data_IF_802516798307
#
_entry.id   IF_802516798307
#
_cell.length_a   1.000
_cell.length_b   1.000
_cell.length_c   1.000
_cell.angle_alpha   90.00
_cell.angle_beta   90.00
_cell.angle_gamma   90.00
#
_symmetry.space_group_name_H-M   'P 1'
#
loop_
_entity.id
_entity.type
_entity.pdbx_description
1 polymer ?
#
# COMPACT_ATOMS: atom_id res chain seq x y z
N UNK A 1 3.60 -21.26 -22.25
CA UNK A 1 4.42 -19.62 -21.96
C UNK A 1 4.34 -19.39 -20.63
N UNK A 2 4.66 -19.66 -19.85
CA UNK A 2 4.32 -18.17 -18.46
C UNK A 2 4.24 -17.05 -19.09
N UNK A 3 3.30 -16.16 -19.11
CA UNK A 3 3.50 -14.93 -19.44
C UNK A 3 3.10 -14.60 -17.94
N UNK A 4 4.58 -13.79 -17.57
CA UNK A 4 5.09 -13.02 -16.18
C UNK A 4 4.36 -12.45 -16.59
N UNK A 5 2.97 -11.99 -15.08
CA UNK A 5 2.34 -11.18 -14.97
C UNK A 5 2.92 -9.74 -14.73
N UNK A 6 3.01 -9.02 -16.10
CA UNK A 6 3.96 -8.03 -15.80
C UNK A 6 3.18 -6.41 -15.29
N UNK A 7 3.45 -6.70 -13.84
CA UNK A 7 2.75 -5.36 -13.35
C UNK A 7 2.91 -4.52 -14.26
N UNK A 8 1.35 -3.80 -14.99
CA UNK A 8 1.76 -2.57 -15.32
C UNK A 8 1.80 -1.24 -13.84
N UNK A 9 3.44 -0.76 -14.23
CA UNK A 9 3.58 0.83 -13.48
C UNK A 9 4.36 1.29 -14.47
N UNK A 10 3.94 2.95 -14.06
CA UNK A 10 4.83 3.65 -14.11
C UNK A 10 5.66 4.65 -13.71
N UNK A 11 6.81 4.48 -13.40
CA UNK A 11 7.84 4.99 -12.85
C UNK A 11 8.40 6.03 -13.28
N UNK A 12 8.55 7.36 -12.11
CA UNK A 12 9.13 8.62 -12.64
C UNK A 12 10.03 8.69 -11.41
N UNK A 13 10.93 9.43 -11.74
CA UNK A 13 11.79 10.17 -10.28
C UNK A 13 11.99 11.68 -10.87
N UNK A 14 12.27 11.95 -9.70
CA UNK A 14 12.47 13.35 -9.64
C UNK A 14 13.91 13.74 -8.80
N UNK A 15 14.69 14.83 -8.53
CA UNK A 15 15.79 15.35 -7.90
C UNK A 15 15.47 16.73 -7.38
N UNK A 16 15.32 16.30 -6.09
CA UNK A 16 15.71 17.45 -5.46
C UNK A 16 16.96 18.32 -5.34
N UNK A 17 16.96 19.46 -5.61
CA UNK A 17 18.25 20.30 -5.07
C UNK A 17 17.97 21.38 -3.84
N UNK A 18 18.95 20.91 -2.71
CA UNK A 18 18.60 21.73 -1.73
C UNK A 18 19.91 22.99 -1.91
N UNK A 19 19.52 23.89 -1.89
CA UNK A 19 20.52 25.05 -1.73
C UNK A 19 21.02 25.23 -0.31
N UNK A 20 21.96 25.91 0.29
CA UNK A 20 22.19 26.19 1.38
C UNK A 20 21.96 25.55 3.08
N UNK A 21 21.88 23.75 2.00
CA UNK A 21 21.86 22.98 3.19
C UNK A 21 23.01 23.01 4.26
N UNK A 22 23.56 23.85 4.88
CA UNK A 22 24.49 23.69 5.89
C UNK A 22 23.99 24.16 6.81
N UNK A 23 23.39 25.73 6.51
CA UNK A 23 22.38 26.76 7.41
C UNK A 23 21.32 26.22 7.67
N UNK A 24 20.51 25.29 6.60
CA UNK A 24 18.85 24.92 6.44
C UNK A 24 18.99 24.08 7.87
N UNK A 25 17.76 24.49 8.27
CA UNK A 25 17.09 23.80 9.88
C UNK A 25 15.59 24.40 9.57
N UNK A 26 14.86 23.51 10.73
CA UNK A 26 12.91 24.09 10.60
C UNK A 26 12.64 25.42 10.73
N UNK A 27 13.37 25.96 11.10
CA UNK A 27 13.29 27.54 11.27
C UNK A 27 13.04 28.04 10.34
N UNK A 28 13.84 27.96 8.88
CA UNK A 28 14.17 28.53 7.87
C UNK A 28 13.32 28.23 6.76
N UNK A 29 12.11 27.22 7.25
CA UNK A 29 11.71 26.88 6.26
C UNK A 29 9.85 27.43 6.46
N UNK A 30 9.26 27.28 5.88
CA UNK A 30 7.96 27.41 5.79
C UNK A 30 6.79 27.15 7.37
N UNK A 31 5.77 27.23 7.37
CA UNK A 31 5.07 27.40 9.12
C UNK A 31 5.05 25.99 9.28
N UNK A 32 4.71 24.76 8.23
CA UNK A 32 4.81 23.72 8.55
C UNK A 32 6.60 23.12 9.00
N UNK A 33 7.47 23.39 8.58
CA UNK A 33 8.97 23.50 9.09
C UNK A 33 9.65 22.35 8.14
N UNK A 34 8.98 22.64 7.05
CA UNK A 34 9.63 21.58 5.51
C UNK A 34 9.69 22.41 4.37
N UNK A 35 10.69 22.09 3.26
CA UNK A 35 10.74 22.42 1.98
C UNK A 35 9.94 21.63 0.95
N UNK A 36 8.81 22.47 0.03
CA UNK A 36 8.56 21.59 -0.93
C UNK A 36 9.17 21.45 -2.35
N UNK A 37 9.39 20.67 -2.62
CA UNK A 37 10.38 20.59 -4.31
C UNK A 37 8.97 21.40 -5.21
N UNK A 38 9.75 21.39 -6.56
CA UNK A 38 8.43 21.60 -7.47
C UNK A 38 7.87 20.36 -7.91
N UNK A 39 6.57 20.80 -8.05
CA UNK A 39 5.62 19.07 -8.16
C UNK A 39 6.15 18.60 -9.77
N UNK A 40 5.64 17.32 -10.18
CA UNK A 40 6.49 16.56 -10.94
C UNK A 40 5.05 15.53 -10.90
N UNK A 41 4.76 15.53 -12.30
CA UNK A 41 3.56 14.30 -13.19
C UNK A 41 4.44 12.73 -12.98
N UNK A 42 3.67 11.82 -12.69
CA UNK A 42 3.67 10.09 -12.53
C UNK A 42 2.49 9.83 -13.01
N UNK A 43 2.33 8.86 -14.39
CA UNK A 43 0.99 8.61 -14.66
C UNK A 43 0.13 9.34 -14.60
N UNK A 44 0.30 10.92 -15.03
CA UNK A 44 -0.97 11.93 -14.80
C UNK A 44 -1.59 12.89 -13.59
N UNK A 45 -0.51 12.05 -12.87
CA UNK A 45 -0.81 12.81 -10.98
C UNK A 45 0.62 13.23 -10.41
N UNK A 46 -0.17 14.85 -9.96
CA UNK A 46 1.33 15.26 -9.81
C UNK A 46 1.65 14.86 -8.15
N UNK A 47 2.68 14.97 -7.97
CA UNK A 47 3.92 14.86 -7.13
C UNK A 47 4.48 15.63 -6.18
N UNK A 48 5.00 15.80 -4.69
CA UNK A 48 6.04 16.72 -4.76
C UNK A 48 6.85 16.10 -3.55
N UNK A 49 7.96 16.30 -3.00
CA UNK A 49 8.66 16.32 -2.15
C UNK A 49 8.81 16.99 -0.90
N UNK A 50 8.09 16.75 0.48
CA UNK A 50 8.15 17.44 1.74
C UNK A 50 10.11 17.26 1.88
N UNK A 51 10.71 18.18 2.50
CA UNK A 51 11.86 17.46 2.81
C UNK A 51 12.09 18.34 4.61
N UNK A 52 12.22 17.43 5.16
CA UNK A 52 12.68 18.38 6.58
C UNK A 52 13.82 18.25 6.91
N UNK A 53 14.32 19.66 7.34
CA UNK A 53 16.12 19.48 7.34
C UNK A 53 16.31 19.26 9.16
N UNK A 54 15.32 19.10 9.66
CA UNK A 54 15.64 18.47 11.51
C UNK A 54 14.98 17.14 11.38
N UNK A 55 15.03 16.59 10.35
CA UNK A 55 13.69 15.46 11.02
C UNK A 55 12.43 15.51 10.94
N UNK A 56 11.39 14.20 10.99
CA UNK A 56 10.14 14.37 11.10
C UNK A 56 10.07 14.06 12.81
N UNK A 57 9.56 15.18 13.72
CA UNK A 57 9.35 14.82 15.13
C UNK A 57 7.96 14.23 15.38
N UNK A 58 7.55 14.00 14.45
CA UNK A 58 5.44 13.97 15.41
C UNK A 58 5.19 12.72 15.37
N UNK A 59 6.09 11.61 15.10
CA UNK A 59 6.14 10.14 15.55
C UNK A 59 7.20 10.08 16.91
N UNK A 60 8.00 10.67 16.91
CA UNK A 60 8.85 10.97 18.40
C UNK A 60 7.88 11.12 19.55
N UNK A 61 7.61 10.03 20.74
CA UNK A 61 6.73 10.38 21.60
C UNK A 61 7.69 10.42 22.52
N UNK A 62 7.95 11.94 23.21
CA UNK A 62 8.24 12.26 23.76
C UNK A 62 9.51 13.72 23.36
N UNK A 63 9.91 14.53 24.62
CA UNK A 63 10.42 15.47 24.78
C UNK A 63 12.15 15.92 23.80
N UNK A 64 12.55 15.08 22.48
CA UNK A 64 13.54 14.64 22.01
C UNK A 64 14.02 16.06 21.45
N UNK A 65 15.37 16.02 21.63
CA UNK A 65 16.18 17.21 21.01
C UNK A 65 15.81 16.90 19.43
N UNK A 66 16.29 18.34 18.81
CA UNK A 66 16.39 17.83 16.95
C UNK A 66 16.96 16.71 16.92
N UNK A 67 16.13 16.10 16.02
CA UNK A 67 16.89 14.79 15.36
C UNK A 67 17.66 14.67 14.49
N UNK A 68 19.09 14.01 14.63
CA UNK A 68 20.20 14.27 13.80
C UNK A 68 19.96 13.77 12.14
N UNK A 69 18.83 13.57 12.27
CA UNK A 69 18.61 13.13 10.77
C UNK A 69 17.56 13.75 10.23
N UNK A 70 18.07 14.12 8.72
CA UNK A 70 17.04 14.78 7.87
C UNK A 70 16.05 13.76 7.24
N UNK A 71 14.88 14.47 7.03
CA UNK A 71 13.80 13.37 6.65
C UNK A 71 12.72 13.65 5.08
N UNK A 72 12.50 13.09 4.02
CA UNK A 72 11.65 13.51 3.04
C UNK A 72 10.52 12.07 2.61
N UNK A 73 9.18 13.07 2.08
CA UNK A 73 8.26 12.49 2.32
C UNK A 73 7.61 12.61 0.59
N UNK A 74 7.11 11.78 0.04
CA UNK A 74 6.38 11.79 -1.29
C UNK A 74 4.70 12.22 -1.00
N UNK A 75 4.63 13.23 -1.22
CA UNK A 75 3.24 13.70 -1.53
C UNK A 75 2.04 13.74 -2.48
N UNK A 76 1.08 13.39 -2.80
CA UNK A 76 0.10 12.65 -3.67
C UNK A 76 -0.43 14.06 -3.71
N UNK A 77 -0.45 15.28 -4.48
CA UNK A 77 -0.66 16.52 -4.62
C UNK A 77 -1.69 16.76 -5.45
N UNK A 78 -2.49 16.06 -6.16
CA UNK A 78 -3.69 15.70 -7.50
C UNK A 78 -4.98 15.69 -6.58
N UNK A 79 -5.32 16.99 -6.18
CA UNK A 79 -7.01 17.26 -5.61
C UNK A 79 -7.55 15.94 -5.76
N UNK A 80 -8.46 15.52 -4.62
CA UNK A 80 -8.93 14.19 -4.77
C UNK A 80 -9.07 12.96 -5.17
N UNK A 81 -7.43 13.09 -5.76
CA UNK A 81 -7.01 11.60 -5.97
C UNK A 81 -6.79 10.84 -5.36
N UNK A 82 -6.95 9.28 -5.36
CA UNK A 82 -6.06 8.67 -4.61
C UNK A 82 -5.46 7.49 -5.37
N UNK A 83 -4.42 6.70 -5.02
CA UNK A 83 -3.67 5.92 -5.73
C UNK A 83 -2.56 5.37 -4.88
N UNK A 84 -2.47 4.50 -5.84
CA UNK A 84 -1.26 2.99 -5.10
C UNK A 84 0.12 3.21 -5.21
N UNK A 85 0.91 3.50 -5.04
CA UNK A 85 2.39 3.79 -5.49
C UNK A 85 3.36 2.90 -4.61
N UNK A 86 4.71 2.92 -5.08
CA UNK A 86 5.90 2.52 -4.53
C UNK A 86 6.56 3.92 -3.91
N UNK A 87 7.82 4.48 -3.22
CA UNK A 87 8.48 5.32 -3.23
C UNK A 87 9.91 4.95 -2.55
N UNK A 88 10.85 5.60 -3.16
CA UNK A 88 12.40 5.14 -2.32
C UNK A 88 12.95 6.88 -2.64
N UNK A 89 13.80 6.93 -1.87
CA UNK A 89 15.10 7.82 -1.57
C UNK A 89 16.26 7.58 -1.87
N UNK A 90 17.27 7.91 -2.12
CA UNK A 90 18.26 8.08 -2.27
C UNK A 90 19.38 9.40 -2.26
N UNK A 91 20.47 9.16 -1.66
CA UNK A 91 20.95 10.69 -2.28
C UNK A 91 21.91 10.39 -3.32
N UNK A 92 22.40 11.29 -4.11
CA UNK A 92 23.27 11.85 -4.99
C UNK A 92 24.59 11.61 -5.08
N UNK A 93 25.17 11.05 -4.88
CA UNK A 93 27.00 11.09 -5.24
C UNK A 93 27.50 12.07 -6.00
N UNK A 94 27.75 13.58 -5.94
CA UNK A 94 27.59 14.58 -6.65
C UNK A 94 29.60 14.50 -6.83
N UNK A 95 30.15 13.61 -7.28
CA UNK A 95 31.20 13.53 -7.39
C UNK A 95 31.41 12.17 -9.03
N UNK A 96 30.40 11.47 -8.47
CA UNK A 96 30.19 10.36 -9.88
C UNK A 96 29.00 10.34 -10.22
N UNK A 97 27.65 11.13 -9.94
CA UNK A 97 26.45 11.76 -10.70
C UNK A 97 25.48 10.26 -9.91
N UNK A 98 26.03 9.35 -9.69
CA UNK A 98 25.41 8.03 -9.18
C UNK A 98 24.29 8.53 -7.84
N UNK A 99 23.27 7.53 -7.65
CA UNK A 99 22.09 7.81 -6.54
C UNK A 99 22.84 6.61 -5.46
N UNK A 100 22.98 6.88 -4.43
CA UNK A 100 22.35 5.72 -3.10
C UNK A 100 21.41 5.73 -2.58
N UNK A 101 20.54 4.37 -2.90
CA UNK A 101 19.46 4.03 -2.05
C UNK A 101 19.79 4.05 -0.68
N UNK A 102 18.98 4.72 -0.53
CA UNK A 102 18.81 5.03 1.77
C UNK A 102 17.09 4.56 1.95
N UNK A 103 16.26 4.53 1.12
CA UNK A 103 14.70 4.04 1.88
C UNK A 103 14.30 3.69 0.42
N UNK A 104 13.43 2.71 0.49
CA UNK A 104 12.49 1.59 -0.03
C UNK A 104 11.52 0.94 0.31
N UNK A 105 10.17 1.59 -0.41
CA UNK A 105 9.09 1.29 0.52
C UNK A 105 8.65 -0.25 -0.47
N UNK A 106 9.09 -1.16 0.08
CA UNK A 106 8.43 -2.69 -0.23
C UNK A 106 7.28 -2.75 -0.84
N UNK A 107 6.44 -2.48 0.26
CA UNK A 107 4.87 -2.72 -0.36
C UNK A 107 4.10 -1.70 -0.82
N UNK A 108 3.27 -1.47 -1.98
CA UNK A 108 2.33 -0.22 -2.50
C UNK A 108 1.60 0.31 -1.21
N UNK A 109 1.74 1.54 -0.90
CA UNK A 109 1.66 2.74 -0.42
C UNK A 109 0.20 3.13 -1.20
N UNK A 110 -1.53 3.49 -0.43
CA UNK A 110 -2.30 3.74 -0.50
C UNK A 110 -2.13 5.50 -0.57
N UNK A 111 -1.74 6.26 -1.40
CA UNK A 111 -2.19 7.46 -1.37
C UNK A 111 -3.19 8.01 -1.49
N UNK A 112 -3.81 8.58 -0.75
CA UNK A 112 -5.44 9.85 -0.50
C UNK A 112 -4.77 11.09 -0.45
N UNK A 113 -5.51 11.99 -1.62
CA UNK A 113 -4.82 13.09 -1.68
C UNK A 113 -5.98 14.19 -0.34
N UNK A 114 -7.07 13.52 -0.57
CA UNK A 114 -8.08 13.56 0.26
C UNK A 114 -7.92 13.91 1.87
N UNK A 115 -7.08 13.33 2.16
CA UNK A 115 -6.34 13.06 3.89
C UNK A 115 -5.16 13.59 4.12
N UNK A 116 -4.99 14.13 4.73
CA UNK A 116 -3.50 14.71 5.72
C UNK A 116 -2.89 13.95 6.10
N UNK A 117 -3.21 12.82 6.55
CA UNK A 117 -2.50 11.31 7.00
C UNK A 117 -1.92 10.62 6.31
N UNK A 118 -2.53 10.31 5.19
CA UNK A 118 -2.60 9.71 3.83
C UNK A 118 -1.92 10.04 3.07
N UNK A 119 -2.12 11.34 2.75
CA UNK A 119 -1.56 11.93 1.54
C UNK A 119 -0.37 11.98 1.04
N UNK A 120 0.87 11.88 1.76
CA UNK A 120 2.26 11.64 2.26
C UNK A 120 3.09 10.10 2.75
N UNK A 121 3.95 9.86 2.03
CA UNK A 121 4.72 8.59 2.61
C UNK A 121 5.96 8.97 2.48
N UNK A 122 7.00 8.33 3.28
CA UNK A 122 8.56 8.63 3.62
C UNK A 122 9.03 8.20 4.65
N UNK A 123 10.01 8.77 4.96
CA UNK A 123 11.13 8.13 5.91
C UNK A 123 11.15 9.69 7.00
N UNK A 124 11.40 9.18 8.13
CA UNK A 124 11.63 10.10 9.08
C UNK A 124 13.52 10.58 9.44
N UNK A 125 13.94 9.00 8.97
CA UNK A 125 14.98 9.28 9.00
C UNK A 125 16.04 8.93 8.14
N UNK A 126 16.30 9.72 6.72
CA UNK A 126 16.85 9.16 5.62
C UNK A 126 18.13 9.01 5.30
N UNK A 127 18.62 10.20 5.99
CA UNK A 127 20.21 10.30 6.59
C UNK A 127 20.60 11.14 7.53
N UNK A 128 21.72 10.43 8.12
CA UNK A 128 22.04 11.30 9.60
C UNK A 128 22.60 12.35 8.92
N UNK A 129 22.42 13.85 9.71
CA UNK A 129 22.97 15.28 9.21
C UNK A 129 24.76 15.43 9.09
N UNK A 130 24.81 14.82 10.25
CA UNK A 130 26.19 14.95 10.58
C UNK A 130 27.08 14.18 9.50
N UNK A 131 26.99 13.25 8.17
CA UNK A 131 27.35 12.45 7.46
C UNK A 131 27.01 13.31 6.45
N UNK A 132 26.56 14.40 6.24
CA UNK A 132 25.96 15.25 5.24
C UNK A 132 26.51 16.53 5.35
N UNK A 133 28.49 16.42 5.95
CA UNK A 133 29.15 17.54 6.44
C UNK A 133 29.74 18.25 5.10
N UNK A 134 30.40 19.40 5.01
CA UNK A 134 30.79 20.49 4.06
C UNK A 134 32.08 19.70 3.45
N UNK A 135 31.85 19.18 2.37
CA UNK A 135 33.26 18.02 1.64
C UNK A 135 32.84 16.67 1.52
N UNK A 136 31.19 16.14 2.13
CA UNK A 136 31.17 14.93 1.97
C UNK A 136 30.60 14.98 0.09
N UNK A 137 30.76 13.50 -0.07
CA UNK A 137 30.55 13.65 -1.40
C UNK A 137 28.89 14.08 -1.67
N UNK A 138 28.24 14.05 -1.17
CA UNK A 138 26.84 13.97 -1.29
C UNK A 138 26.04 15.85 -0.97
N UNK A 139 27.73 16.51 -0.48
CA UNK A 139 26.91 17.79 -0.35
C UNK A 139 28.28 18.58 -0.97
N UNK A 140 28.00 19.32 -2.41
CA UNK A 140 28.78 20.16 -2.87
C UNK A 140 28.18 21.14 -3.16
N UNK A 141 29.29 22.64 -2.60
CA UNK A 141 28.88 23.92 -2.88
C UNK A 141 27.86 24.28 -2.55
N UNK A 142 27.33 23.76 -0.76
CA UNK A 142 26.50 23.82 0.04
C UNK A 142 25.10 23.22 -0.73
N UNK A 143 25.00 22.59 -1.08
CA UNK A 143 24.15 21.63 -2.07
C UNK A 143 23.70 20.16 -1.71
N UNK A 144 22.39 20.01 -1.41
CA UNK A 144 22.16 18.10 -1.29
C UNK A 144 21.37 18.42 -2.26
N UNK A 145 21.60 16.86 -2.74
CA UNK A 145 20.76 16.13 -3.74
C UNK A 145 20.32 15.21 -3.20
N UNK A 146 18.85 15.21 -3.74
CA UNK A 146 18.09 13.91 -3.16
C UNK A 146 17.33 13.64 -4.37
N UNK A 147 17.39 12.02 -4.33
CA UNK A 147 16.24 11.74 -5.75
C UNK A 147 15.27 10.81 -5.15
N UNK A 148 14.14 11.39 -5.71
CA UNK A 148 13.26 10.51 -5.16
C UNK A 148 12.46 9.43 -6.60
N UNK A 149 11.74 8.62 -5.92
CA UNK A 149 11.79 7.63 -7.50
C UNK A 149 10.06 6.81 -6.89
N UNK A 150 9.44 7.42 -7.97
CA UNK A 150 7.94 6.84 -7.49
C UNK A 150 7.66 5.89 -8.57
N UNK A 151 6.85 4.60 -8.05
CA UNK A 151 6.39 3.62 -9.15
C UNK A 151 5.05 3.18 -8.64
N UNK A 152 3.78 4.15 -9.27
CA UNK A 152 2.57 4.25 -9.66
C UNK A 152 1.72 2.73 -10.01
N UNK A 153 1.20 2.36 -9.56
CA UNK A 153 0.50 0.70 -9.33
C UNK A 153 -0.99 1.14 -10.43
N UNK A 154 -1.04 0.18 -11.59
CA UNK A 154 -2.14 0.56 -12.22
C UNK A 154 -2.90 -0.30 -12.42
N UNK A 155 -2.38 -1.76 -12.05
CA UNK A 155 -3.04 -3.09 -12.30
C UNK A 155 -3.35 -3.92 -11.23
N UNK A 156 -2.35 -4.53 -10.47
CA UNK A 156 -1.80 -5.29 -9.63
C UNK A 156 -1.09 -4.98 -8.54
N UNK A 157 -1.26 -4.68 -7.48
CA UNK A 157 -0.44 -4.96 -5.98
C UNK A 157 -0.21 -5.76 -5.97
N UNK A 158 1.22 -6.27 -6.13
CA UNK A 158 2.04 -7.38 -5.64
C UNK A 158 2.55 -6.89 -4.15
N UNK A 159 2.68 -7.85 -3.05
CA UNK A 159 3.19 -7.57 -2.13
C UNK A 159 4.62 -8.18 -1.28
N UNK A 160 5.52 -8.25 -0.78
CA UNK A 160 6.63 -8.56 -0.72
C UNK A 160 6.57 -9.85 -0.11
N UNK A 161 5.94 -10.53 0.38
CA UNK A 161 5.63 -11.70 1.45
C UNK A 161 5.35 -12.60 0.41
N UNK A 162 6.46 -13.77 0.90
CA UNK A 162 6.42 -15.13 0.00
C UNK A 162 5.00 -15.52 -0.26
N UNK A 163 5.18 -15.72 -1.89
CA UNK A 163 3.58 -16.65 -1.91
C UNK A 163 3.72 -17.84 -1.28
N UNK A 164 2.69 -18.41 -0.55
CA UNK A 164 1.88 -19.81 -0.09
C UNK A 164 2.32 -20.66 -1.03
N UNK A 165 3.97 -21.99 -0.56
CA UNK A 165 3.90 -22.50 -1.39
C UNK A 165 2.60 -23.62 -1.44
N UNK A 166 1.65 -23.41 -1.01
CA UNK A 166 -0.24 -23.79 -1.84
C UNK A 166 0.13 -23.40 -3.35
N UNK A 167 0.78 -24.22 -4.25
CA UNK A 167 -0.01 -24.85 -5.34
C UNK A 167 -0.13 -23.62 -6.83
N UNK A 168 0.18 -22.09 -6.55
CA UNK A 168 -0.13 -21.47 -7.41
C UNK A 168 0.55 -21.34 -8.66
N UNK A 169 1.96 -21.67 -8.64
CA UNK A 169 2.68 -22.15 -9.59
C UNK A 169 1.85 -23.70 -10.71
N UNK A 170 1.82 -24.16 -10.01
CA UNK A 170 1.48 -25.83 -9.55
C UNK A 170 0.11 -25.50 -10.81
N UNK A 171 -1.16 -24.89 -10.68
CA UNK A 171 -2.22 -24.91 -10.72
C UNK A 171 -2.52 -23.34 -12.15
N UNK A 172 -1.50 -23.10 -12.09
CA UNK A 172 -1.53 -22.41 -13.59
C UNK A 172 0.01 -23.02 -14.14
N UNK A 173 0.59 -23.50 -13.89
CA UNK A 173 1.89 -24.30 -14.77
C UNK A 173 0.55 -25.99 -15.66
N UNK A 174 -0.27 -26.31 -14.32
CA UNK A 174 -0.82 -27.08 -15.00
C UNK A 174 -2.28 -27.22 -16.20
N UNK A 175 -2.23 -25.73 -16.15
CA UNK A 175 -3.57 -25.09 -17.21
C UNK A 175 -5.10 -25.10 -16.09
N UNK A 176 -4.60 -25.15 -14.92
CA UNK A 176 -6.18 -25.20 -13.67
C UNK A 176 -6.37 -23.84 -14.12
N UNK A 177 -7.79 -23.19 -14.16
CA UNK A 177 -8.58 -21.97 -14.65
C UNK A 177 -8.62 -21.61 -16.23
N UNK A 178 -8.11 -22.39 -16.89
CA UNK A 178 -8.63 -22.04 -18.30
C UNK A 178 -9.74 -23.04 -18.91
N UNK A 179 -9.93 -24.26 -17.72
CA UNK A 179 -11.23 -24.82 -18.16
C UNK A 179 -12.46 -23.94 -17.51
N UNK A 180 -13.68 -24.08 -18.51
CA UNK A 180 -14.86 -23.44 -17.89
C UNK A 180 -15.40 -23.46 -16.53
N UNK A 181 -15.75 -22.30 -16.01
CA UNK A 181 -15.69 -22.64 -14.37
C UNK A 181 -17.03 -23.19 -13.95
N UNK A 182 -16.81 -24.03 -12.71
CA UNK A 182 -17.53 -25.21 -12.52
C UNK A 182 -18.64 -24.42 -11.19
N UNK A 183 -17.89 -23.15 -10.86
CA UNK A 183 -18.79 -22.90 -9.82
C UNK A 183 -19.26 -21.61 -10.12
N UNK A 184 -20.42 -20.84 -9.86
CA UNK A 184 -20.81 -19.43 -10.04
C UNK A 184 -21.34 -19.05 -8.31
N UNK A 185 -20.54 -17.57 -8.30
CA UNK A 185 -20.83 -17.83 -6.47
C UNK A 185 -21.88 -16.11 -7.44
N UNK A 186 -22.91 -16.00 -6.50
CA UNK A 186 -24.03 -14.99 -6.39
C UNK A 186 -23.49 -13.81 -4.97
N UNK A 187 -23.43 -12.70 -5.58
CA UNK A 187 -23.05 -11.69 -4.09
C UNK A 187 -23.12 -10.53 -4.72
N UNK A 188 -24.40 -9.88 -3.59
CA UNK A 188 -25.12 -8.64 -4.18
C UNK A 188 -25.92 -8.32 -5.40
N UNK A 189 -26.27 -9.49 -5.67
CA UNK A 189 -26.99 -9.76 -7.21
C UNK A 189 -26.17 -9.86 -8.12
N UNK A 190 -24.73 -10.00 -8.13
CA UNK A 190 -23.62 -10.33 -9.19
C UNK A 190 -22.93 -11.22 -9.32
N UNK A 191 -22.91 -12.07 -10.31
CA UNK A 191 -22.38 -13.63 -10.44
C UNK A 191 -20.96 -13.24 -10.70
N UNK A 192 -19.93 -14.17 -10.03
CA UNK A 192 -18.64 -14.30 -10.30
C UNK A 192 -18.89 -16.06 -10.76
N UNK A 193 -17.75 -16.41 -12.06
CA UNK A 193 -17.35 -17.74 -12.06
C UNK A 193 -16.52 -17.93 -11.63
N UNK A 194 -16.11 -18.87 -10.56
CA UNK A 194 -14.81 -19.87 -10.17
C UNK A 194 -14.73 -20.84 -10.67
N UNK A 195 -13.21 -21.39 -9.54
CA UNK A 195 -13.10 -22.92 -9.82
C UNK A 195 -13.30 -23.60 -8.40
N UNK A 196 -13.95 -24.39 -8.09
CA UNK A 196 -13.90 -24.94 -7.03
C UNK A 196 -12.74 -25.73 -6.18
N UNK A 197 -12.15 -26.27 -6.99
CA UNK A 197 -10.30 -26.42 -6.52
C UNK A 197 -9.62 -25.15 -6.29
N UNK A 198 -9.81 -24.31 -6.56
CA UNK A 198 -9.11 -23.10 -6.36
C UNK A 198 -9.51 -22.60 -5.12
N UNK A 199 -10.96 -22.47 -4.85
CA UNK A 199 -11.27 -21.81 -3.80
C UNK A 199 -11.18 -22.87 -2.43
N UNK A 200 -11.39 -24.29 -2.58
CA UNK A 200 -10.64 -25.40 -1.84
C UNK A 200 -9.56 -25.12 -0.90
N UNK A 201 -8.64 -24.83 -2.00
CA UNK A 201 -7.27 -24.91 -1.99
C UNK A 201 -6.48 -23.37 -1.23
N UNK A 202 -7.57 -22.26 -1.94
CA UNK A 202 -7.09 -20.64 -1.20
C UNK A 202 -7.58 -20.13 -0.22
N UNK A 203 -9.02 -20.72 -0.39
CA UNK A 203 -10.26 -20.13 0.46
C UNK A 203 -11.27 -20.98 1.24
N UNK A 204 -10.43 -22.15 1.81
CA UNK A 204 -11.07 -23.53 2.30
C UNK A 204 -12.32 -23.25 3.18
N UNK A 205 -12.33 -22.00 3.83
CA UNK A 205 -13.29 -21.38 5.01
C UNK A 205 -14.57 -21.18 4.26
N UNK A 206 -14.55 -20.60 2.93
CA UNK A 206 -15.45 -20.18 2.18
C UNK A 206 -16.23 -21.03 2.06
N UNK A 207 -16.03 -22.45 1.22
CA UNK A 207 -16.43 -23.91 0.76
C UNK A 207 -17.52 -24.39 2.12
N UNK A 208 -16.30 -24.38 2.84
CA UNK A 208 -16.90 -24.85 4.56
C UNK A 208 -18.45 -23.97 5.18
N UNK A 209 -18.49 -22.84 4.42
CA UNK A 209 -19.45 -21.76 4.91
C UNK A 209 -20.39 -21.64 4.18
N UNK A 210 -19.87 -22.01 3.11
CA UNK A 210 -21.48 -21.78 1.98
C UNK A 210 -21.59 -22.64 1.04
N UNK A 211 -21.23 -24.06 1.32
CA UNK A 211 -21.40 -25.65 0.94
C UNK A 211 -22.99 -25.68 0.73
N UNK A 212 -23.57 -25.76 1.83
CA UNK A 212 -25.02 -25.60 2.38
C UNK A 212 -25.83 -24.81 1.24
N UNK A 213 -25.39 -23.62 0.95
CA UNK A 213 -26.44 -22.84 -0.48
C UNK A 213 -26.18 -22.95 -1.57
N UNK A 214 -25.35 -24.11 -1.75
CA UNK A 214 -24.76 -24.96 -3.04
C UNK A 214 -26.61 -25.29 -3.69
N UNK A 215 -26.69 -25.00 -4.76
CA UNK A 215 -27.61 -25.58 -5.66
C UNK A 215 -27.11 -26.21 -6.91
N UNK A 216 -27.11 -27.35 -7.65
CA UNK A 216 -27.24 -27.80 -8.88
C UNK A 216 -27.67 -26.99 -9.94
N UNK A 217 -27.16 -26.53 -10.91
CA UNK A 217 -27.97 -26.39 -12.06
C UNK A 217 -27.45 -27.66 -13.30
N UNK A 218 -28.97 -27.20 -14.31
CA UNK A 218 -28.21 -27.92 -15.51
C UNK A 218 -27.40 -27.93 -16.12
N UNK A 219 -26.48 -29.01 -16.67
CA UNK A 219 -24.53 -28.57 -16.96
C UNK A 219 -23.56 -28.88 -15.72
N UNK A 220 -23.95 -29.16 -14.27
CA UNK A 220 -22.66 -29.87 -13.13
C UNK A 220 -22.40 -28.36 -12.63
N UNK A 221 -22.53 -27.45 -12.68
CA UNK A 221 -22.12 -26.03 -12.28
C UNK A 221 -22.61 -25.78 -10.99
N UNK A 222 -22.12 -25.64 -9.76
CA UNK A 222 -22.91 -25.19 -8.47
C UNK A 222 -22.98 -23.97 -8.26
N UNK A 223 -24.10 -23.41 -7.80
CA UNK A 223 -24.20 -22.17 -7.29
C UNK A 223 -23.86 -21.87 -6.03
N UNK A 224 -23.72 -21.07 -5.41
CA UNK A 224 -23.34 -20.65 -4.25
C UNK A 224 -23.77 -19.20 -3.81
N UNK A 225 -24.53 -18.33 -3.02
CA UNK A 225 -24.95 -17.47 -2.48
C UNK A 225 -24.22 -16.69 -1.24
N UNK A 226 -23.68 -15.80 -1.69
CA UNK A 226 -23.47 -14.99 -0.67
C UNK A 226 -24.31 -13.72 -0.14
N UNK A 227 -24.46 -13.65 1.19
CA UNK A 227 -25.08 -12.20 1.36
C UNK A 227 -24.42 -10.93 1.55
N UNK A 228 -24.89 -10.10 0.42
CA UNK A 228 -24.19 -9.05 0.01
C UNK A 228 -24.29 -8.23 1.35
N UNK A 229 -24.92 -8.02 2.37
CA UNK A 229 -24.51 -7.28 4.03
C UNK A 229 -23.21 -7.49 4.10
N UNK A 230 -22.76 -8.97 3.64
CA UNK A 230 -21.36 -9.26 4.50
C UNK A 230 -20.20 -8.39 3.49
N UNK A 231 -20.29 -8.38 2.15
CA UNK A 231 -19.17 -8.09 1.76
C UNK A 231 -19.83 -7.79 0.09
N UNK A 232 -19.42 -6.20 -0.26
CA UNK A 232 -20.14 -5.59 -1.78
C UNK A 232 -18.95 -6.42 -2.90
N UNK A 233 -20.14 -7.05 -4.12
CA UNK A 233 -19.45 -7.42 -4.77
C UNK A 233 -17.85 -7.07 -5.83
N UNK A 234 -17.93 -6.34 -5.61
CA UNK A 234 -16.10 -5.75 -6.26
C UNK A 234 -15.13 -6.28 -5.35
N UNK A 235 -15.56 -5.88 -3.65
CA UNK A 235 -14.28 -6.61 -2.85
C UNK A 235 -14.12 -8.37 -2.89
N UNK A 236 -15.66 -8.54 -3.24
CA UNK A 236 -15.70 -10.14 -3.19
C UNK A 236 -14.94 -10.49 -4.63
N UNK A 237 -15.39 -10.02 -5.87
CA UNK A 237 -14.23 -10.07 -6.63
C UNK A 237 -12.89 -10.09 -6.52
N UNK A 238 -12.19 -8.64 -5.59
CA UNK A 238 -10.54 -8.75 -5.60
C UNK A 238 -10.52 -10.41 -4.70
N UNK A 239 -11.46 -10.71 -3.81
CA UNK A 239 -10.39 -11.98 -3.17
C UNK A 239 -10.45 -12.57 -4.16
N UNK A 240 -11.64 -12.97 -4.89
CA UNK A 240 -11.66 -14.33 -5.84
C UNK A 240 -10.11 -14.05 -6.47
N UNK A 241 -9.83 -12.69 -7.29
CA UNK A 241 -8.96 -12.72 -8.04
C UNK A 241 -7.49 -13.08 -7.10
N UNK A 242 -7.31 -12.60 -6.36
CA UNK A 242 -6.15 -13.02 -4.83
C UNK A 242 -6.27 -14.67 -5.06
N UNK A 243 -7.56 -15.07 -4.68
CA UNK A 243 -7.15 -16.52 -4.83
C UNK A 243 -6.52 -16.99 -5.96
N UNK A 244 -6.73 -16.41 -6.82
CA UNK A 244 -6.06 -16.92 -8.35
C UNK A 244 -4.70 -16.31 -8.43
N UNK A 245 -4.21 -15.01 -7.74
CA UNK A 245 -3.14 -13.99 -8.71
C UNK A 245 -2.36 -14.07 -7.17
N UNK A 246 -2.54 -14.17 -6.50
CA UNK A 246 -1.65 -14.00 -5.11
C UNK A 246 -1.56 -12.41 -5.03
N UNK A 247 -2.33 -11.74 -5.69
CA UNK A 247 -2.12 -9.90 -6.07
C UNK A 247 -3.65 -9.63 -5.84
N UNK A 248 -3.64 -8.28 -5.45
CA UNK A 248 -4.67 -7.30 -5.59
C UNK A 248 -5.14 -6.51 -6.45
N UNK A 249 -6.09 -6.22 -6.83
CA UNK A 249 -6.39 -5.32 -8.59
C UNK A 249 -6.31 -4.38 -7.95
N UNK A 250 -5.69 -3.18 -8.42
CA UNK A 250 -5.79 -1.84 -8.58
C UNK A 250 -7.39 -1.58 -8.99
N UNK A 251 -8.15 -0.91 -8.02
CA UNK A 251 -10.18 -0.92 -8.36
C UNK A 251 -9.76 0.40 -8.84
N UNK A 252 -10.16 0.80 -10.47
CA UNK A 252 -10.53 2.03 -11.08
C UNK A 252 -11.65 3.00 -10.11
N UNK A 253 -11.99 4.33 -10.03
CA UNK A 253 -12.98 5.33 -9.86
C UNK A 253 -13.30 5.01 -8.21
N UNK A 254 -12.34 4.20 -7.43
CA UNK A 254 -12.50 4.35 -5.87
C UNK A 254 -11.64 5.78 -5.38
N UNK A 255 -12.01 6.35 -4.52
CA UNK A 255 -11.21 7.14 -4.13
C UNK A 255 -10.66 6.62 -2.57
N UNK A 256 -9.51 7.41 -1.81
CA UNK A 256 -8.69 7.30 -0.95
C UNK A 256 -9.87 5.94 0.21
N UNK A 257 -11.22 6.52 0.71
CA UNK A 257 -11.94 5.91 1.32
C UNK A 257 -12.50 4.29 1.39
N UNK A 258 -12.49 4.40 0.13
CA UNK A 258 -13.23 3.58 -1.08
C UNK A 258 -12.08 2.32 -0.89
N UNK A 259 -11.07 2.57 -1.26
CA UNK A 259 -9.85 1.63 -1.13
C UNK A 259 -9.99 1.33 0.01
N UNK A 260 -9.91 2.03 1.13
CA UNK A 260 -9.41 1.06 2.26
C UNK A 260 -10.90 0.70 3.27
N UNK A 261 -12.32 0.86 2.80
CA UNK A 261 -13.12 0.16 3.03
C UNK A 261 -13.10 -1.33 2.40
N UNK A 262 -12.80 -1.12 0.83
CA UNK A 262 -12.16 -2.13 -0.01
C UNK A 262 -11.26 -3.35 0.96
N UNK A 263 -10.63 -2.89 1.45
CA UNK A 263 -8.99 -3.06 2.52
C UNK A 263 -10.00 -3.82 3.35
N UNK A 264 -10.72 -3.27 4.30
CA UNK A 264 -11.45 -3.90 5.55
C UNK A 264 -12.17 -5.28 5.32
N UNK A 265 -13.07 -5.07 4.45
CA UNK A 265 -13.76 -5.81 3.72
C UNK A 265 -12.49 -7.23 3.36
N UNK A 266 -12.14 -7.32 2.85
CA UNK A 266 -10.73 -7.93 2.17
C UNK A 266 -10.23 -8.65 3.64
N UNK A 267 -10.09 -7.76 4.60
CA UNK A 267 -9.57 -8.73 5.87
C UNK A 267 -10.38 -9.32 6.70
N UNK A 268 -11.52 -8.82 6.74
CA UNK A 268 -12.43 -9.51 7.70
C UNK A 268 -12.68 -11.16 7.18
N UNK A 269 -12.93 -11.12 5.52
CA UNK A 269 -12.93 -11.73 4.99
C UNK A 269 -11.89 -12.99 4.57
N UNK A 270 -10.67 -12.34 4.62
CA UNK A 270 -9.30 -13.10 4.48
C UNK A 270 -9.17 -13.93 5.70
N UNK A 271 -10.00 -13.53 7.15
CA UNK A 271 -10.11 -14.11 8.59
C UNK A 271 -10.98 -15.03 8.67
N UNK A 272 -12.09 -14.57 7.54
CA UNK A 272 -13.56 -15.50 7.50
C UNK A 272 -12.81 -16.72 6.92
N UNK A 273 -12.50 -16.89 6.08
CA UNK A 273 -11.99 -18.03 4.71
C UNK A 273 -10.95 -18.88 4.94
N UNK A 274 -9.71 -17.96 6.03
CA UNK A 274 -8.58 -19.29 5.87
C UNK A 274 -7.70 -18.59 5.13
N UNK A 275 -7.76 -17.38 4.96
CA UNK A 275 -6.94 -16.35 3.74
C UNK A 275 -5.53 -16.06 4.48
N UNK A 276 -4.75 -16.89 5.03
CA UNK A 276 -3.53 -16.12 5.79
C UNK A 276 -2.82 -15.33 5.52
N UNK A 277 -2.63 -14.85 4.45
CA UNK A 277 -1.62 -14.15 3.67
C UNK A 277 -2.13 -12.94 3.39
N UNK A 278 -3.60 -12.75 2.34
CA UNK A 278 -4.01 -11.92 2.06
C UNK A 278 -5.23 -11.11 3.46
N UNK A 279 -5.18 -12.06 4.68
CA UNK A 279 -5.01 -11.29 5.69
C UNK A 279 -4.08 -10.41 6.27
N UNK A 280 -2.73 -11.57 6.71
CA UNK A 280 -1.78 -10.09 6.56
C UNK A 280 -1.44 -9.06 5.76
N UNK A 281 -1.51 -9.35 4.47
CA UNK A 281 -1.47 -8.08 3.75
C UNK A 281 -2.49 -7.12 4.19
N UNK A 282 -3.41 -6.95 4.21
CA UNK A 282 -4.67 -6.28 4.76
C UNK A 282 -4.52 -5.45 5.79
N UNK A 283 -3.99 -6.26 6.26
CA UNK A 283 -3.92 -5.57 8.06
C UNK A 283 -2.89 -4.40 8.25
N UNK A 284 -1.35 -5.10 7.27
CA UNK A 284 -0.49 -4.03 7.23
C UNK A 284 -0.60 -2.95 6.43
N UNK A 285 -0.95 -2.89 4.99
CA UNK A 285 -1.74 -1.64 4.56
C UNK A 285 -2.59 -1.00 5.42
N UNK A 286 -3.59 -1.70 6.15
CA UNK A 286 -4.78 -0.79 6.97
C UNK A 286 -3.75 0.23 7.90
N UNK A 287 -2.78 -0.59 8.64
CA UNK A 287 -1.41 -0.03 9.59
C UNK A 287 -1.09 1.27 9.11
N UNK A 288 -0.48 1.18 7.56
CA UNK A 288 0.15 2.21 7.02
C UNK A 288 -0.94 3.49 6.46
N UNK A 289 -1.87 3.09 6.41
CA UNK A 289 -3.21 4.08 6.33
C UNK A 289 -4.25 4.58 7.01
N UNK A 290 -4.02 4.24 8.39
CA UNK A 290 -4.38 5.16 10.08
C UNK A 290 -4.59 7.21 9.19
N UNK A 291 -5.84 7.11 10.10
CA UNK A 291 -6.53 8.10 9.54
C UNK A 291 -6.92 8.92 10.84
N UNK A 292 -7.02 10.03 11.84
CA UNK A 292 -7.39 10.52 12.50
C UNK A 292 -9.32 10.42 12.91
N UNK A 293 -9.46 10.80 11.42
CA UNK A 293 -10.96 10.69 11.32
C UNK A 293 -11.41 8.94 11.51
N UNK A 294 -10.70 8.03 11.36
CA UNK A 294 -11.19 6.61 11.03
C UNK A 294 -10.50 6.16 12.03
N UNK A 295 -9.22 6.41 12.78
CA UNK A 295 -8.30 5.11 13.21
C UNK A 295 -9.31 4.40 14.74
N UNK A 296 -10.52 5.68 15.15
CA UNK A 296 -11.24 4.94 16.51
C UNK A 296 -12.25 3.82 16.13
N UNK A 297 -12.79 3.75 14.84
CA UNK A 297 -13.46 3.20 13.76
C UNK A 297 -12.54 1.94 13.41
N UNK A 298 -11.58 2.11 13.12
CA UNK A 298 -10.69 0.90 12.85
C UNK A 298 -10.28 -0.14 14.24
N UNK A 299 -9.86 0.79 15.20
CA UNK A 299 -9.86 0.28 16.64
C UNK A 299 -11.13 -0.96 16.83
N UNK A 300 -12.25 -0.30 16.74
CA UNK A 300 -12.88 -1.30 17.39
C UNK A 300 -13.12 -2.47 16.02
N UNK A 301 -13.16 -1.86 15.16
CA UNK A 301 -13.24 -3.33 14.44
C UNK A 301 -12.17 -4.27 14.17
N UNK A 302 -10.96 -4.00 14.39
CA UNK A 302 -9.39 -4.60 15.26
C UNK A 302 -10.25 -5.73 16.05
N UNK A 303 -10.17 -4.70 17.11
CA UNK A 303 -10.59 -5.35 18.37
C UNK A 303 -11.86 -6.40 18.61
N UNK A 304 -12.67 -6.51 17.66
CA UNK A 304 -13.63 -7.34 17.29
C UNK A 304 -13.60 -8.64 16.48
N UNK A 305 -12.73 -8.30 15.80
CA UNK A 305 -12.21 -9.17 14.93
C UNK A 305 -10.97 -9.70 15.25
N UNK A 306 -10.14 -9.70 16.55
CA UNK A 306 -8.91 -9.95 16.75
C UNK A 306 -7.55 -9.72 16.23
N UNK A 307 -7.49 -8.54 15.04
CA UNK A 307 -6.36 -8.10 14.00
C UNK A 307 -5.84 -7.14 15.45
N UNK A 308 -4.77 -8.07 15.99
CA UNK A 308 -3.72 -7.20 17.10
C UNK A 308 -2.83 -6.48 16.71
N UNK A 309 -2.63 -6.90 15.84
CA UNK A 309 -1.01 -5.67 14.98
C UNK A 309 -1.81 -4.17 14.66
N UNK A 310 -3.22 -4.70 14.15
CA UNK A 310 -3.69 -3.41 13.39
C UNK A 310 -4.51 -2.35 14.78
N UNK A 311 -4.57 -3.26 15.76
CA UNK A 311 -5.45 -2.86 17.28
C UNK A 311 -4.14 -2.10 17.65
N UNK A 312 -3.09 -2.43 17.85
CA UNK A 312 -1.56 -1.58 18.73
C UNK A 312 -1.04 -0.67 18.10
N UNK A 313 -1.36 -0.79 16.35
CA UNK A 313 -1.26 0.81 15.40
C UNK A 313 -1.51 1.49 15.32
N UNK A 314 -3.35 0.97 16.05
CA UNK A 314 -4.00 2.41 15.91
C UNK A 314 -4.05 3.16 17.36
N UNK A 315 -3.65 1.97 18.58
CA UNK A 315 -3.42 2.67 20.01
C UNK A 315 -2.42 3.75 19.89
N UNK A 316 -1.09 2.81 19.45
CA UNK A 316 0.08 4.12 19.07
C UNK A 316 -0.05 5.22 18.44
N UNK A 317 -1.16 5.41 17.15
CA UNK A 317 -1.93 6.59 16.24
C UNK A 317 -2.54 7.52 17.16
N UNK A 318 -3.13 7.09 18.17
CA UNK A 318 -4.18 7.77 19.04
C UNK A 318 -3.16 8.27 19.94
N UNK A 319 -2.21 7.69 20.60
CA UNK A 319 -1.65 8.18 21.35
C UNK A 319 -0.18 9.36 21.27
N UNK A 320 -0.39 9.32 19.97
CA UNK A 320 0.76 10.24 19.15
C UNK A 320 0.17 10.77 18.03
N UNK A 321 -0.99 11.44 18.01
CA UNK A 321 -1.81 11.69 16.76
C UNK A 321 -0.87 12.70 15.95
#
# INVERSE_FOLDING_TARGET
>A
MVAATITKTARGTHVLDIHGFSGLRKKQCDVDGFLYSPTFTVSGLDWAVRYYPDGDNHHAGGNSESSDHVAAFVELVTEGAAAWARVGFGLVDQTTGETVPLFREKDPILFDASSEDTCTWGTGELARRRHLHAGSRYVLGDRLKIECGIDVCSDLLTFDDPPPSSGLPLFQQAGYGKEEPDVIIEVAGQTIAAHYCILDARAPGFLKRHIHTATTRSDRKVQISVDGGDMPAQSFKALVDFAYTDALPVVGGLNGAGHRAMIRHLLIAAERYGMGRLRAICERVLCKSLDVETVAATLAMADRHGFKELSEACAEFMAFP
#
